data_IF_396223525479
#
_entry.id   IF_396223525479
#
_cell.length_a   1.000
_cell.length_b   1.000
_cell.length_c   1.000
_cell.angle_alpha   90.00
_cell.angle_beta   90.00
_cell.angle_gamma   90.00
#
_symmetry.space_group_name_H-M   'P 1'
#
loop_
_entity.id
_entity.type
_entity.pdbx_description
1 polymer ?
#
# COMPACT_ATOMS: atom_id res chain seq x y z
N UNK A 1 12.87 40.88 -58.33
CA UNK A 1 11.92 41.43 -56.93
C UNK A 1 10.64 39.74 -57.07
N UNK A 2 11.21 38.97 -56.74
CA UNK A 2 10.20 37.66 -56.41
C UNK A 2 10.78 36.73 -56.00
N UNK A 3 11.62 36.29 -55.03
CA UNK A 3 11.55 34.79 -54.65
C UNK A 3 11.63 34.70 -52.98
N UNK A 4 11.80 36.18 -52.25
CA UNK A 4 11.72 35.57 -50.84
C UNK A 4 10.22 34.96 -50.43
N UNK A 5 9.21 34.55 -51.16
CA UNK A 5 7.99 34.28 -50.78
C UNK A 5 7.79 32.63 -50.18
N UNK A 6 8.58 31.96 -50.87
CA UNK A 6 8.92 30.88 -50.52
C UNK A 6 9.78 29.83 -49.33
N UNK A 7 10.36 30.57 -48.75
CA UNK A 7 11.22 30.36 -47.28
C UNK A 7 10.54 30.42 -46.50
N UNK A 8 9.69 31.60 -45.86
CA UNK A 8 8.34 31.50 -44.77
C UNK A 8 7.58 30.62 -44.71
N UNK A 9 6.87 30.32 -45.97
CA UNK A 9 6.34 29.08 -46.02
C UNK A 9 6.71 27.68 -45.77
N UNK A 10 7.56 27.58 -46.42
CA UNK A 10 8.35 26.48 -45.81
C UNK A 10 8.75 25.91 -44.49
N UNK A 11 8.99 27.55 -43.47
CA UNK A 11 9.34 27.21 -42.32
C UNK A 11 8.01 27.05 -41.46
N UNK A 12 6.84 27.79 -42.20
CA UNK A 12 6.04 27.21 -41.06
C UNK A 12 4.96 26.40 -41.61
N UNK A 13 5.06 25.34 -42.56
CA UNK A 13 4.60 24.29 -43.00
C UNK A 13 5.69 22.68 -41.56
N UNK A 14 7.04 23.61 -42.07
CA UNK A 14 7.78 22.77 -41.10
C UNK A 14 7.06 22.87 -39.71
N UNK A 15 7.04 24.15 -39.13
CA UNK A 15 6.31 23.99 -37.77
C UNK A 15 5.12 23.29 -37.59
N UNK A 16 4.75 23.29 -38.14
CA UNK A 16 2.91 22.61 -39.18
C UNK A 16 3.54 21.21 -38.04
N UNK A 17 4.22 20.70 -39.18
CA UNK A 17 4.22 19.39 -39.29
C UNK A 17 4.92 18.92 -37.69
N UNK A 18 5.79 19.65 -36.93
CA UNK A 18 6.54 19.25 -36.10
C UNK A 18 4.93 19.55 -34.75
N UNK A 19 4.51 20.49 -34.88
CA UNK A 19 3.57 20.30 -33.82
C UNK A 19 2.47 19.15 -33.71
N UNK A 20 2.17 18.71 -35.24
CA UNK A 20 1.41 17.37 -35.51
C UNK A 20 2.24 16.27 -35.01
N UNK A 21 3.64 16.14 -35.14
CA UNK A 21 4.09 15.15 -34.64
C UNK A 21 4.51 14.80 -33.24
N UNK A 22 4.85 16.07 -32.64
CA UNK A 22 4.13 16.12 -31.20
C UNK A 22 3.00 15.90 -30.76
N UNK A 23 2.13 16.06 -31.27
CA UNK A 23 1.06 15.95 -30.69
C UNK A 23 0.29 14.18 -30.79
N UNK A 24 0.77 13.69 -31.64
CA UNK A 24 0.92 12.33 -31.49
C UNK A 24 2.06 11.56 -31.34
N UNK A 25 2.94 12.13 -30.74
CA UNK A 25 3.68 11.79 -29.63
C UNK A 25 3.56 11.50 -28.21
N UNK A 26 2.92 12.57 -28.00
CA UNK A 26 2.24 12.83 -26.70
C UNK A 26 1.52 11.86 -26.30
N UNK A 27 0.11 11.34 -27.77
CA UNK A 27 -0.64 10.72 -27.52
C UNK A 27 -0.44 9.17 -27.29
N UNK A 28 0.56 9.09 -28.25
CA UNK A 28 1.45 7.64 -27.74
C UNK A 28 1.50 7.38 -26.53
N UNK A 29 2.72 8.48 -25.88
CA UNK A 29 3.24 8.15 -24.43
C UNK A 29 2.19 7.90 -23.63
N UNK A 30 1.05 8.77 -23.88
CA UNK A 30 -0.27 8.56 -22.78
C UNK A 30 -0.81 7.46 -22.87
N UNK A 31 -1.17 6.95 -24.16
CA UNK A 31 -1.25 5.08 -24.26
C UNK A 31 -0.64 4.15 -23.35
N UNK A 32 0.80 3.97 -24.01
CA UNK A 32 2.03 3.51 -23.38
C UNK A 32 1.89 4.21 -21.46
N UNK A 33 1.53 4.76 -21.26
CA UNK A 33 1.60 5.40 -19.50
C UNK A 33 0.46 4.86 -18.74
N UNK A 34 -1.07 4.87 -19.86
CA UNK A 34 -2.21 4.32 -18.98
C UNK A 34 -1.67 2.53 -19.10
N UNK A 35 -1.35 2.14 -19.78
CA UNK A 35 -1.29 0.25 -20.19
C UNK A 35 -0.42 0.24 -18.86
N UNK A 36 0.87 0.50 -18.29
CA UNK A 36 1.85 0.28 -17.62
C UNK A 36 1.37 0.78 -16.28
N UNK A 37 0.22 1.93 -15.99
CA UNK A 37 -0.51 1.82 -15.02
C UNK A 37 -0.95 1.19 -14.27
N UNK A 38 -2.30 0.50 -15.72
CA UNK A 38 -3.09 -0.70 -15.37
C UNK A 38 -2.44 -1.81 -14.82
N UNK A 39 -1.54 -2.07 -15.03
CA UNK A 39 -0.94 -3.79 -14.67
C UNK A 39 -0.02 -3.61 -13.44
N UNK A 40 0.31 -2.27 -13.21
CA UNK A 40 0.79 -1.78 -11.43
C UNK A 40 -0.11 -2.06 -10.48
N UNK A 41 -1.47 -0.75 -11.01
CA UNK A 41 -2.64 -1.33 -9.86
C UNK A 41 -3.05 -2.24 -9.82
N UNK A 42 -3.37 -3.34 -11.01
CA UNK A 42 -3.62 -4.46 -10.52
C UNK A 42 -3.10 -5.36 -9.45
N UNK A 43 -1.51 -5.64 -9.44
CA UNK A 43 -0.53 -5.74 -8.43
C UNK A 43 -0.79 -5.35 -7.51
N UNK A 44 -0.84 -4.11 -7.14
CA UNK A 44 -1.34 -2.90 -5.61
C UNK A 44 -2.32 -3.61 -5.44
N UNK A 45 -3.49 -3.74 -5.83
CA UNK A 45 -5.08 -4.12 -5.42
C UNK A 45 -4.93 -5.42 -4.80
N UNK A 46 -4.36 -6.38 -5.68
CA UNK A 46 -4.24 -7.98 -5.45
C UNK A 46 -2.97 -7.91 -3.35
N UNK A 47 -1.92 -6.92 -3.35
CA UNK A 47 -1.68 -6.75 -2.42
C UNK A 47 -1.87 -6.47 -1.09
N UNK A 48 -2.84 -5.25 -1.49
CA UNK A 48 -3.94 -4.42 -0.31
C UNK A 48 -4.78 -5.65 0.15
N UNK A 49 -5.35 -6.68 -0.06
CA UNK A 49 -6.09 -7.67 -0.93
C UNK A 49 -5.61 -8.81 0.57
N UNK A 50 -4.54 -9.34 0.30
CA UNK A 50 -3.87 -9.89 1.11
C UNK A 50 -3.48 -9.31 2.22
N UNK A 51 -3.01 -7.70 2.52
CA UNK A 51 -3.11 -7.52 3.69
C UNK A 51 -3.93 -7.55 4.42
N UNK A 52 -5.39 -7.00 4.11
CA UNK A 52 -6.58 -7.19 4.73
C UNK A 52 -6.50 -8.39 5.31
N UNK A 53 -6.35 -9.78 4.92
CA UNK A 53 -6.61 -10.70 4.85
C UNK A 53 -5.60 -11.29 6.20
N UNK A 54 -4.64 -11.17 5.87
CA UNK A 54 -3.70 -11.06 6.39
C UNK A 54 -3.71 -10.07 8.25
N UNK A 55 -4.42 -8.94 8.15
CA UNK A 55 -4.82 -8.30 9.00
C UNK A 55 -5.41 -9.09 9.93
N UNK A 56 -6.89 -9.61 9.48
CA UNK A 56 -8.35 -10.59 9.65
C UNK A 56 -7.33 -11.71 10.72
N UNK A 57 -6.71 -12.37 9.81
CA UNK A 57 -5.81 -13.61 10.42
C UNK A 57 -5.43 -13.17 11.45
N UNK A 58 -4.79 -11.64 11.84
CA UNK A 58 -3.91 -11.41 12.69
C UNK A 58 -4.59 -11.24 14.35
N UNK A 59 -5.84 -10.32 13.79
CA UNK A 59 -7.11 -9.84 15.04
C UNK A 59 -8.06 -11.51 15.73
N UNK A 60 -8.12 -12.49 14.94
CA UNK A 60 -8.21 -14.05 14.95
C UNK A 60 -7.33 -14.61 15.64
N UNK A 61 -6.31 -14.85 15.49
CA UNK A 61 -5.07 -15.34 16.47
C UNK A 61 -4.86 -14.34 17.42
N UNK A 62 -4.79 -12.92 17.92
CA UNK A 62 -4.73 -12.63 18.51
C UNK A 62 -6.05 -12.61 19.90
N UNK A 63 -7.11 -12.71 18.95
CA UNK A 63 -8.21 -13.00 19.88
C UNK A 63 -7.84 -14.49 20.82
N UNK A 64 -7.52 -15.95 19.92
CA UNK A 64 -7.23 -17.11 19.82
C UNK A 64 -6.02 -17.21 21.08
N UNK A 65 -5.11 -16.27 20.97
CA UNK A 65 -3.32 -16.96 21.29
C UNK A 65 -3.08 -16.09 22.48
N UNK A 66 -3.57 -14.88 23.10
CA UNK A 66 -2.84 -14.77 24.46
C UNK A 66 -3.43 -14.82 26.19
N UNK A 67 -4.68 -14.63 26.15
CA UNK A 67 -4.90 -14.39 27.34
C UNK A 67 -6.07 -15.59 27.75
N UNK A 68 -7.03 -15.55 27.00
CA UNK A 68 -8.52 -16.96 27.52
C UNK A 68 -7.83 -18.26 27.35
N UNK A 69 -7.42 -18.54 27.00
CA UNK A 69 -6.57 -20.07 26.66
C UNK A 69 -5.27 -20.14 28.05
N UNK A 70 -4.10 -19.39 27.90
CA UNK A 70 -3.66 -19.51 29.15
C UNK A 70 -4.07 -19.46 29.98
N UNK A 71 -4.86 -18.73 30.95
CA UNK A 71 -5.85 -18.33 31.84
C UNK A 71 -6.80 -19.90 31.58
N UNK A 72 -7.31 -20.33 31.22
CA UNK A 72 -8.16 -21.24 30.94
C UNK A 72 -7.46 -22.45 31.74
N UNK A 73 -6.21 -22.83 30.69
CA UNK A 73 -5.30 -23.88 31.33
C UNK A 73 -5.23 -23.65 32.60
N UNK A 74 -4.46 -22.42 33.25
CA UNK A 74 -3.99 -22.07 34.09
C UNK A 74 -4.75 -21.99 35.33
N UNK A 75 -6.37 -21.83 35.43
CA UNK A 75 -7.17 -21.94 36.18
C UNK A 75 -7.94 -23.43 35.87
N UNK A 76 -7.77 -23.99 35.06
CA UNK A 76 -8.08 -25.67 35.19
C UNK A 76 -7.49 -26.72 35.33
N UNK A 77 -6.03 -26.75 34.78
CA UNK A 77 -5.22 -27.70 35.09
C UNK A 77 -3.89 -27.62 36.09
N UNK A 78 -3.99 -26.06 36.32
CA UNK A 78 -2.93 -25.73 37.38
C UNK A 78 -3.55 -25.53 39.24
N UNK A 79 -5.04 -25.08 38.92
CA UNK A 79 -5.90 -24.57 39.84
C UNK A 79 -5.53 -23.36 40.29
N UNK A 80 -4.83 -22.43 39.54
CA UNK A 80 -4.56 -21.04 39.72
C UNK A 80 -5.91 -20.01 39.74
N UNK A 81 -5.87 -19.59 41.37
CA UNK A 81 -6.85 -18.04 41.54
C UNK A 81 -6.40 -17.58 41.70
N UNK A 82 -7.20 -15.60 41.54
CA UNK A 82 -6.71 -14.74 42.08
C UNK A 82 -6.06 -14.52 43.37
N UNK A 83 -5.18 -14.15 43.71
CA UNK A 83 -4.70 -14.13 45.40
C UNK A 83 -6.07 -13.30 45.95
N UNK A 84 -6.57 -13.45 47.04
CA UNK A 84 -7.19 -11.84 47.83
C UNK A 84 -5.58 -11.11 48.60
N UNK A 85 -6.44 -10.33 48.91
CA UNK A 85 -5.91 -8.67 49.01
C UNK A 85 -4.77 -9.77 50.55
N UNK A 86 -5.61 -10.12 51.28
CA UNK A 86 -4.77 -10.99 52.72
C UNK A 86 -3.80 -12.01 52.37
N UNK A 87 -3.28 -12.44 50.84
CA UNK A 87 -2.30 -13.48 50.41
C UNK A 87 -0.62 -12.42 49.51
N UNK A 88 -1.38 -11.53 49.59
CA UNK A 88 -0.13 -10.72 48.94
C UNK A 88 1.02 -10.20 50.23
N UNK A 89 2.00 -10.56 50.20
CA UNK A 89 3.40 -9.84 50.91
C UNK A 89 4.15 -9.25 50.46
N UNK A 90 3.84 -7.92 50.68
CA UNK A 90 5.00 -6.74 49.83
C UNK A 90 6.03 -6.90 50.43
N UNK A 91 7.06 -7.31 50.06
CA UNK A 91 8.61 -7.24 50.48
C UNK A 91 9.11 -5.88 50.16
N UNK A 92 9.89 -5.37 51.06
CA UNK A 92 10.32 -4.14 50.98
C UNK A 92 12.07 -4.00 50.23
N UNK A 93 11.94 -3.52 48.71
CA UNK A 93 13.41 -3.83 49.20
C UNK A 93 14.34 -3.25 50.00
N UNK A 94 15.26 -3.91 50.35
CA UNK A 94 16.19 -3.37 51.22
C UNK A 94 17.02 -2.66 50.54
N UNK A 95 17.58 -1.58 51.41
CA UNK A 95 17.89 -0.25 50.84
C UNK A 95 19.41 -0.74 50.11
#
# INVERSE_FOLDING_TARGET
MSSAGRGPLVLVLALWCACVVSALAVVSVTQQVRRNTDELESLRRESAELEVQWGQYLLEQSTWASYSRVESKARRELNMHVPHAEQIILIDKEP
#
